data_IF_472106363333
#
_entry.id   IF_472106363333
#
_cell.length_a   1.000
_cell.length_b   1.000
_cell.length_c   1.000
_cell.angle_alpha   90.00
_cell.angle_beta   90.00
_cell.angle_gamma   90.00
#
_symmetry.space_group_name_H-M   'P 1'
#
loop_
_entity.id
_entity.type
_entity.pdbx_description
1 polymer ?
#
# COMPACT_ATOMS: atom_id res chain seq x y z
N UNK A 1 -0.42 3.42 4.79
CA UNK A 1 0.52 2.56 5.45
C UNK A 1 2.26 2.52 5.23
N UNK A 2 2.51 4.05 5.02
CA UNK A 2 3.72 4.16 4.61
C UNK A 2 4.33 4.34 6.22
N UNK A 3 3.95 4.87 7.33
CA UNK A 3 4.20 4.29 8.39
C UNK A 3 4.40 3.40 8.94
N UNK A 4 4.21 2.09 8.26
CA UNK A 4 4.41 0.84 8.35
C UNK A 4 5.88 0.31 8.12
N UNK A 5 5.98 0.78 6.93
CA UNK A 5 7.27 0.74 6.07
C UNK A 5 8.45 1.39 6.78
N UNK A 6 8.20 2.88 7.04
CA UNK A 6 9.06 3.92 7.87
C UNK A 6 9.32 2.72 8.96
N UNK A 7 8.80 2.74 9.85
CA UNK A 7 9.15 2.05 11.21
C UNK A 7 9.26 0.54 10.91
N UNK A 8 9.23 0.11 10.11
CA UNK A 8 9.85 -1.09 9.54
C UNK A 8 11.81 -1.24 8.89
N UNK A 9 11.62 -0.23 8.61
CA UNK A 9 13.22 0.32 8.45
C UNK A 9 13.93 1.00 9.10
N UNK A 10 12.65 1.31 10.39
CA UNK A 10 13.65 1.98 11.88
C UNK A 10 14.14 0.96 12.12
N UNK A 11 13.45 -0.25 13.01
CA UNK A 11 13.64 -1.40 13.38
C UNK A 11 14.79 -2.30 12.96
N UNK A 12 15.03 -2.70 11.57
CA UNK A 12 15.64 -3.36 10.84
C UNK A 12 16.99 -2.63 11.28
N UNK A 13 17.21 -0.81 11.02
CA UNK A 13 18.22 -0.61 11.44
C UNK A 13 18.64 -0.32 12.36
N UNK A 14 18.11 -0.60 13.12
CA UNK A 14 18.50 -0.69 14.84
C UNK A 14 18.68 -2.54 15.36
N UNK A 15 18.72 -3.33 14.37
CA UNK A 15 18.52 -5.23 14.56
C UNK A 15 17.14 -5.02 15.40
N UNK A 16 16.12 -4.37 15.23
CA UNK A 16 15.33 -4.93 16.32
C UNK A 16 14.62 -5.76 15.22
N UNK A 17 14.00 -7.16 15.69
CA UNK A 17 13.37 -7.69 15.46
C UNK A 17 11.53 -7.44 14.94
N UNK A 18 11.11 -7.65 14.25
CA UNK A 18 9.54 -7.21 14.41
C UNK A 18 8.73 -8.20 13.55
N UNK A 19 7.61 -7.80 13.64
CA UNK A 19 6.39 -8.56 12.76
C UNK A 19 5.48 -7.42 12.18
N UNK A 20 5.00 -8.00 10.68
CA UNK A 20 4.00 -7.38 10.26
C UNK A 20 2.96 -8.65 10.06
N UNK A 21 1.97 -8.26 10.20
CA UNK A 21 0.73 -8.92 9.99
C UNK A 21 0.29 -7.66 9.29
N UNK A 22 -0.49 -8.23 7.46
CA UNK A 22 -1.37 -8.73 6.74
C UNK A 22 -2.54 -8.73 6.33
N UNK A 23 -3.34 -8.42 6.13
CA UNK A 23 -4.67 -8.61 5.59
C UNK A 23 -4.45 -9.09 4.78
N UNK A 24 -4.49 -10.07 4.12
CA UNK A 24 -4.48 -10.62 2.52
C UNK A 24 -5.64 -11.05 2.15
N UNK A 25 -6.25 -11.10 2.71
CA UNK A 25 -8.10 -11.50 1.77
C UNK A 25 -9.18 -11.95 3.16
N UNK A 26 -10.23 -10.77 2.35
CA UNK A 26 -11.32 -11.08 3.24
C UNK A 26 -12.57 -11.28 2.51
N UNK A 27 -13.73 -12.12 3.19
CA UNK A 27 -14.99 -12.36 2.61
C UNK A 27 -16.10 -11.64 3.60
N UNK A 28 -17.42 -11.03 2.75
CA UNK A 28 -18.65 -10.46 3.39
C UNK A 28 -17.36 -8.75 3.96
N UNK A 29 -18.57 -8.33 5.04
CA UNK A 29 -18.38 -6.93 5.63
C UNK A 29 -17.44 -7.33 7.15
N UNK A 30 -16.43 -6.72 6.61
CA UNK A 30 -14.99 -7.05 7.77
C UNK A 30 -14.55 -5.33 7.54
N UNK A 31 -13.86 -5.02 8.65
CA UNK A 31 -13.16 -4.02 9.10
C UNK A 31 -12.24 -2.93 8.29
N UNK A 32 -11.69 -3.84 7.82
CA UNK A 32 -10.47 -3.02 6.79
C UNK A 32 -10.43 -4.29 5.59
N UNK A 33 -9.82 -3.40 4.21
CA UNK A 33 -9.74 -4.19 3.34
C UNK A 33 -8.62 -4.92 2.98
N UNK A 34 -8.00 -5.45 2.05
CA UNK A 34 -7.15 -6.52 2.15
C UNK A 34 -5.58 -5.27 1.64
N UNK A 35 -4.61 -5.87 2.08
CA UNK A 35 -3.67 -4.33 2.39
C UNK A 35 -2.97 -3.88 3.60
N UNK A 36 -4.53 -3.59 4.36
CA UNK A 36 -4.35 -3.44 5.88
C UNK A 36 -2.78 -3.94 6.38
N UNK A 37 -2.28 -3.10 6.92
CA UNK A 37 -1.65 -4.26 8.13
C UNK A 37 -0.49 -3.33 9.29
N UNK A 38 -0.48 -4.05 10.15
CA UNK A 38 -0.32 -4.04 11.37
C UNK A 38 1.22 -4.62 11.98
N UNK A 39 2.01 -3.68 11.99
CA UNK A 39 3.51 -3.92 12.59
C UNK A 39 3.56 -3.58 13.99
N UNK A 40 3.91 -5.02 15.05
CA UNK A 40 4.47 -5.29 15.78
C UNK A 40 6.03 -5.30 16.45
N UNK A 41 6.27 -4.27 17.03
CA UNK A 41 7.69 -4.00 17.49
C UNK A 41 7.99 -5.00 18.75
N UNK A 42 9.69 -5.35 19.04
CA UNK A 42 10.00 -6.17 19.66
C UNK A 42 9.62 -6.18 21.72
N UNK A 43 8.99 -4.54 21.55
CA UNK A 43 8.57 -4.07 22.88
C UNK A 43 7.05 -4.22 23.34
N UNK A 44 6.40 -4.95 22.23
CA UNK A 44 5.14 -5.35 21.95
C UNK A 44 4.57 -4.18 21.59
N UNK A 45 5.00 -2.97 21.20
CA UNK A 45 4.11 -1.50 20.67
C UNK A 45 4.04 -1.76 19.38
N UNK A 46 2.97 -0.86 18.73
CA UNK A 46 2.86 -1.01 17.20
C UNK A 46 2.61 0.03 16.40
N UNK A 47 2.48 -0.33 15.11
CA UNK A 47 2.38 0.60 14.52
C UNK A 47 1.28 -0.01 13.03
N UNK A 48 0.15 0.40 13.08
CA UNK A 48 -0.85 0.34 11.75
C UNK A 48 -1.87 -0.24 12.62
N UNK A 49 -2.82 -0.52 11.91
CA UNK A 49 -4.44 -1.16 12.44
C UNK A 49 -4.52 -2.08 11.43
N UNK A 50 -5.29 -3.24 11.98
CA UNK A 50 -6.12 -4.23 11.10
C UNK A 50 -7.58 -3.94 11.50
N UNK A 51 -8.38 -2.71 11.89
CA UNK A 51 -9.48 -2.58 12.19
C UNK A 51 -9.89 -2.71 13.77
N UNK A 52 -9.05 -2.63 14.65
CA UNK A 52 -9.12 -2.69 16.45
C UNK A 52 -9.82 -4.24 16.36
N UNK A 53 -10.29 -3.89 17.95
CA UNK A 53 -11.33 -4.70 18.47
C UNK A 53 -10.42 -6.56 18.44
N UNK A 54 -11.24 -6.86 19.28
CA UNK A 54 -10.55 -8.34 19.44
C UNK A 54 -9.87 -9.26 18.52
N UNK A 55 -10.13 -8.81 17.25
CA UNK A 55 -9.36 -9.45 16.13
C UNK A 55 -7.73 -9.19 16.44
N UNK A 56 -7.50 -7.60 16.29
CA UNK A 56 -6.77 -6.99 16.27
C UNK A 56 -5.27 -7.59 17.35
N UNK A 57 -6.18 -7.42 18.48
CA UNK A 57 -5.72 -7.93 20.02
C UNK A 57 -5.13 -9.68 19.53
N UNK A 58 -5.64 -10.44 18.69
CA UNK A 58 -5.41 -11.77 18.75
C UNK A 58 -4.17 -12.33 17.57
N UNK A 59 -4.45 -10.93 16.83
CA UNK A 59 -3.00 -11.03 16.27
C UNK A 59 -1.74 -10.58 16.07
N UNK A 60 -2.19 -9.24 17.26
CA UNK A 60 -0.85 -8.99 17.93
C UNK A 60 -0.48 -10.05 19.04
N UNK A 61 -1.27 -11.03 19.65
CA UNK A 61 -0.63 -11.37 20.78
C UNK A 61 -0.18 -12.87 19.61
N UNK A 62 -0.66 -13.42 18.90
CA UNK A 62 0.08 -14.27 17.79
C UNK A 62 1.85 -13.57 17.33
N UNK A 63 1.60 -12.49 16.92
CA UNK A 63 3.08 -11.78 16.66
C UNK A 63 3.61 -11.62 17.95
N UNK A 64 3.29 -11.32 19.33
CA UNK A 64 4.31 -11.71 19.69
C UNK A 64 4.53 -12.94 20.70
N UNK A 65 3.75 -13.50 20.41
CA UNK A 65 4.82 -15.56 20.10
C UNK A 65 5.25 -15.68 19.67
N UNK A 66 5.07 -15.20 18.19
CA UNK A 66 6.15 -15.69 17.03
C UNK A 66 7.39 -15.14 17.48
N UNK A 67 8.05 -13.91 17.72
CA UNK A 67 8.72 -13.36 17.99
C UNK A 67 9.70 -13.99 19.52
N UNK A 68 8.55 -14.01 20.43
CA UNK A 68 9.12 -14.43 21.54
C UNK A 68 9.95 -16.09 21.65
N UNK A 69 8.91 -16.92 20.32
CA UNK A 69 9.48 -18.35 20.14
C UNK A 69 10.87 -18.39 18.97
N UNK A 70 11.24 -17.23 18.19
CA UNK A 70 11.98 -17.45 16.73
C UNK A 70 10.98 -18.08 15.66
N UNK A 71 9.26 -18.02 15.55
CA UNK A 71 8.44 -18.87 14.90
C UNK A 71 8.93 -18.53 13.42
N UNK A 72 8.18 -19.39 12.65
CA UNK A 72 8.04 -18.89 11.33
C UNK A 72 6.82 -18.29 10.96
N UNK A 73 6.95 -17.41 9.76
CA UNK A 73 5.34 -17.33 9.48
C UNK A 73 4.41 -17.95 9.15
N UNK A 74 3.06 -17.29 9.32
CA UNK A 74 2.00 -18.16 9.91
C UNK A 74 0.50 -17.69 9.26
N UNK A 75 -0.43 -18.09 8.09
CA UNK A 75 -1.66 -18.09 7.55
C UNK A 75 -2.66 -17.90 8.80
N UNK A 76 -3.07 -16.65 9.38
CA UNK A 76 -4.17 -16.67 10.57
C UNK A 76 -6.02 -16.64 9.86
N UNK A 77 -6.58 -17.25 10.13
CA UNK A 77 -7.97 -17.27 9.55
C UNK A 77 -8.83 -16.45 10.34
N UNK A 78 -9.49 -15.76 10.36
CA UNK A 78 -10.76 -15.16 11.65
C UNK A 78 -11.86 -14.45 11.03
N UNK A 79 -12.96 -15.77 11.70
CA UNK A 79 -14.41 -15.39 11.59
C UNK A 79 -15.20 -13.93 12.54
N UNK A 80 -15.48 -13.51 12.07
CA UNK A 80 -16.77 -12.66 12.77
C UNK A 80 -17.71 -13.04 13.12
N UNK A 81 -17.71 -13.49 14.83
CA UNK A 81 -18.81 -14.01 15.12
C UNK A 81 -20.40 -12.62 15.52
N UNK A 82 -21.19 -13.65 14.69
CA UNK A 82 -22.36 -11.88 14.62
C UNK A 82 -23.05 -11.51 16.67
N UNK A 83 -22.73 -13.10 17.54
CA UNK A 83 -23.16 -12.73 19.16
C UNK A 83 -22.37 -11.75 19.33
N UNK A 84 -20.74 -12.00 19.27
CA UNK A 84 -20.47 -10.37 20.02
C UNK A 84 -20.32 -9.18 19.27
N UNK A 85 -20.80 -9.17 18.46
CA UNK A 85 -20.83 -7.80 17.21
C UNK A 85 -22.39 -7.35 17.61
N UNK A 86 -23.26 -8.25 17.79
CA UNK A 86 -25.09 -7.56 18.51
C UNK A 86 -24.37 -6.89 19.89
N UNK A 87 -24.09 -7.10 21.21
CA UNK A 87 -23.80 -6.33 22.14
C UNK A 87 -23.34 -5.19 22.13
N UNK A 88 -22.20 -4.41 20.94
CA UNK A 88 -21.28 -3.50 20.81
C UNK A 88 -22.23 -2.52 19.34
N UNK A 89 -22.90 -3.35 19.15
CA UNK A 89 -23.78 -2.28 17.83
C UNK A 89 -22.99 -2.53 16.41
N UNK A 90 -21.85 -3.23 16.06
CA UNK A 90 -21.28 -3.27 14.66
C UNK A 90 -21.37 -4.86 14.30
N UNK A 91 -22.06 -4.41 12.83
CA UNK A 91 -22.45 -5.46 12.26
C UNK A 91 -21.39 -6.01 11.19
N UNK A 92 -20.41 -6.51 11.58
CA UNK A 92 -18.85 -7.22 10.85
C UNK A 92 -19.24 -8.77 10.76
N UNK A 93 -19.74 -9.75 9.85
CA UNK A 93 -20.23 -10.74 10.25
C UNK A 93 -19.17 -11.54 8.93
N UNK A 94 -17.98 -11.33 8.72
CA UNK A 94 -17.29 -11.37 7.46
C UNK A 94 -16.43 -12.25 8.21
N UNK A 95 -15.23 -12.60 7.39
CA UNK A 95 -13.82 -13.53 7.55
C UNK A 95 -12.40 -12.54 6.91
N UNK A 96 -12.17 -12.52 7.66
CA UNK A 96 -11.13 -12.29 7.84
C UNK A 96 -9.22 -12.95 7.33
N UNK A 97 -8.36 -12.91 6.74
CA UNK A 97 -7.48 -13.98 6.61
C UNK A 97 -5.78 -13.17 6.42
N UNK A 98 -5.35 -13.59 6.97
CA UNK A 98 -3.64 -12.40 7.92
C UNK A 98 -2.68 -13.35 7.47
N UNK A 99 -1.53 -12.85 6.71
CA UNK A 99 -0.08 -13.20 6.78
C UNK A 99 0.37 -12.35 7.71
N UNK A 100 0.80 -13.30 9.00
CA UNK A 100 1.73 -13.03 10.13
C UNK A 100 3.15 -13.31 9.59
N UNK A 101 3.87 -12.30 9.77
CA UNK A 101 5.71 -12.68 8.96
C UNK A 101 6.26 -11.89 10.30
N UNK A 102 6.97 -12.26 10.61
CA UNK A 102 7.95 -12.16 11.67
C UNK A 102 9.63 -12.16 10.91
N UNK A 103 10.47 -10.72 10.76
CA UNK A 103 11.20 -10.08 10.20
C UNK A 103 12.31 -10.55 11.91
N UNK A 104 13.32 -10.93 11.79
CA UNK A 104 14.12 -11.37 12.49
C UNK A 104 15.35 -10.49 12.47
N UNK A 105 15.92 -10.34 11.37
CA UNK A 105 17.26 -10.23 11.25
C UNK A 105 17.20 -9.16 9.83
N UNK A 106 18.16 -8.31 9.39
CA UNK A 106 18.03 -7.41 8.18
C UNK A 106 18.42 -8.40 7.36
N UNK A 107 18.03 -8.74 6.55
CA UNK A 107 18.14 -9.55 5.43
C UNK A 107 17.55 -8.68 3.86
N UNK A 108 17.21 -9.45 2.82
CA UNK A 108 16.44 -8.79 1.63
C UNK A 108 15.45 -8.17 1.37
N UNK A 109 14.58 -8.22 2.95
CA UNK A 109 13.67 -7.74 3.45
C UNK A 109 13.92 -6.15 3.58
N UNK A 110 15.36 -5.77 3.63
CA UNK A 110 16.01 -4.29 3.59
C UNK A 110 15.61 -3.12 2.29
N UNK A 111 16.29 -4.30 1.63
CA UNK A 111 15.55 -4.17 -0.11
C UNK A 111 14.47 -3.40 -0.51
N UNK A 112 13.71 -4.47 0.17
CA UNK A 112 12.13 -4.54 -0.04
C UNK A 112 11.53 -3.40 0.29
N UNK A 113 12.10 -3.00 1.73
CA UNK A 113 11.60 -1.78 2.73
C UNK A 113 12.08 -0.57 1.58
N UNK A 114 13.10 -0.42 1.38
CA UNK A 114 14.15 0.95 0.67
C UNK A 114 13.30 1.07 -0.74
N UNK A 115 13.00 0.21 -1.36
CA UNK A 115 12.58 0.79 -2.40
C UNK A 115 10.83 0.87 -2.53
N UNK A 116 10.11 -0.21 -1.42
CA UNK A 116 8.57 0.17 -1.16
C UNK A 116 8.58 1.92 -0.41
N UNK A 117 9.42 2.28 0.25
CA UNK A 117 9.75 3.90 1.07
C UNK A 117 10.03 4.45 -0.33
N UNK A 118 10.95 4.49 -0.97
CA UNK A 118 11.61 5.17 -2.39
C UNK A 118 9.50 5.33 -3.69
N UNK A 119 8.94 4.13 -3.33
CA UNK A 119 7.69 4.45 -4.11
C UNK A 119 6.95 5.57 -3.11
N UNK A 120 6.72 5.42 -2.00
CA UNK A 120 6.06 6.44 -1.56
C UNK A 120 6.37 8.05 -1.33
N UNK A 121 8.03 7.81 -1.93
CA UNK A 121 8.51 9.88 -1.80
C UNK A 121 8.33 10.02 -2.95
N UNK A 122 7.65 9.37 -4.29
CA UNK A 122 7.82 9.76 -5.24
C UNK A 122 8.60 9.29 -6.38
N UNK A 123 9.42 7.68 -5.86
CA UNK A 123 10.40 7.41 -6.57
C UNK A 123 9.18 5.77 -7.50
N UNK A 124 10.36 5.54 -8.46
CA UNK A 124 9.61 4.35 -9.72
C UNK A 124 8.51 3.73 -8.51
N UNK A 125 7.33 3.32 -9.17
CA UNK A 125 6.32 1.80 -8.38
C UNK A 125 6.92 0.67 -8.30
N UNK A 126 6.73 0.23 -7.45
CA UNK A 126 7.21 -1.41 -7.23
C UNK A 126 5.79 -2.44 -6.58
N UNK A 127 5.74 -3.57 -6.95
CA UNK A 127 5.06 -4.18 -6.39
C UNK A 127 5.47 -5.70 -5.69
N UNK A 128 5.13 -6.09 -4.59
CA UNK A 128 5.75 -7.08 -3.22
C UNK A 128 4.23 -8.37 -3.53
N UNK A 129 4.70 -8.94 -4.43
CA UNK A 129 4.06 -10.66 -4.45
C UNK A 129 4.78 -11.27 -2.62
N UNK A 130 4.01 -11.67 -2.06
CA UNK A 130 3.95 -12.50 -1.00
C UNK A 130 3.84 -14.11 -1.37
N UNK A 131 3.83 -15.01 -0.61
CA UNK A 131 3.55 -16.38 -0.45
C UNK A 131 2.68 -16.55 0.58
N UNK A 132 1.21 -17.16 0.51
CA UNK A 132 0.23 -16.88 1.73
C UNK A 132 0.16 -18.63 1.83
N UNK A 133 0.22 -19.50 1.15
CA UNK A 133 0.12 -20.78 0.98
C UNK A 133 0.94 -21.52 0.11
N UNK A 134 1.59 -22.49 0.88
CA UNK A 134 2.75 -23.18 -0.17
C UNK A 134 2.13 -24.39 -1.01
N UNK A 135 2.72 -24.49 -2.05
CA UNK A 135 2.36 -26.35 -2.69
C UNK A 135 3.44 -27.32 -2.84
N UNK A 136 3.06 -28.53 -2.86
CA UNK A 136 4.38 -29.55 -3.36
C UNK A 136 5.46 -28.86 -3.84
N UNK A 137 5.14 -28.40 -5.10
CA UNK A 137 6.13 -28.32 -6.71
C UNK A 137 6.77 -26.97 -6.08
N UNK A 138 6.63 -25.90 -4.70
CA UNK A 138 6.89 -24.67 -4.76
C UNK A 138 8.31 -24.64 -3.65
N UNK A 139 9.09 -24.29 -4.16
CA UNK A 139 10.70 -24.11 -3.28
C UNK A 139 10.70 -22.84 -2.66
N UNK A 140 9.73 -22.47 -1.68
CA UNK A 140 9.85 -21.45 -1.11
C UNK A 140 8.91 -21.35 0.12
N UNK A 141 8.93 -20.72 1.23
CA UNK A 141 8.79 -20.76 2.47
C UNK A 141 7.45 -19.78 2.65
N UNK A 142 6.31 -20.45 3.67
CA UNK A 142 5.58 -19.38 3.60
C UNK A 142 6.16 -17.86 3.93
N UNK A 143 5.54 -16.79 3.48
CA UNK A 143 6.06 -15.60 3.39
C UNK A 143 6.90 -15.25 2.33
N UNK A 144 7.71 -16.40 1.75
CA UNK A 144 8.32 -15.90 0.70
C UNK A 144 8.20 -14.93 -0.41
N UNK A 145 9.04 -13.98 -0.99
CA UNK A 145 8.77 -12.77 -1.32
C UNK A 145 9.44 -12.61 -2.81
N UNK A 146 8.56 -12.12 -3.68
CA UNK A 146 9.08 -11.58 -4.98
C UNK A 146 8.83 -9.79 -5.30
N UNK A 147 9.77 -8.90 -5.10
CA UNK A 147 9.80 -7.80 -5.33
C UNK A 147 9.95 -7.37 -7.30
N UNK A 148 9.03 -6.63 -7.30
CA UNK A 148 9.01 -6.24 -9.21
C UNK A 148 8.82 -4.99 -8.91
N UNK A 149 9.92 -4.65 -10.02
CA UNK A 149 10.07 -3.49 -10.36
C UNK A 149 9.31 -2.73 -12.02
N UNK A 150 9.31 -1.28 -11.99
CA UNK A 150 8.15 -1.13 -13.42
C UNK A 150 9.04 -1.60 -14.70
N UNK A 151 10.28 -1.62 -14.57
CA UNK A 151 10.95 -2.45 -15.29
C UNK A 151 11.27 -3.61 -15.99
N UNK A 152 10.19 -4.63 -15.56
CA UNK A 152 9.90 -5.91 -15.19
C UNK A 152 10.61 -6.84 -14.18
N UNK A 153 12.09 -6.07 -13.73
CA UNK A 153 13.02 -6.74 -13.22
C UNK A 153 12.65 -7.13 -11.49
N UNK A 154 12.97 -8.22 -11.09
CA UNK A 154 12.72 -8.65 -9.94
C UNK A 154 14.02 -9.08 -8.68
N UNK A 155 13.51 -9.08 -7.42
CA UNK A 155 14.23 -9.81 -6.71
C UNK A 155 13.53 -10.45 -5.61
N UNK A 156 13.81 -11.71 -5.27
CA UNK A 156 13.45 -12.65 -4.43
C UNK A 156 13.12 -13.65 -5.07
N UNK A 157 12.07 -14.35 -4.57
CA UNK A 157 10.98 -16.04 -5.43
C UNK A 157 9.70 -16.25 -4.40
N UNK A 158 8.83 -16.37 -5.15
CA UNK A 158 7.92 -16.99 -4.99
C UNK A 158 8.15 -19.17 -4.94
N UNK A 159 8.86 -18.98 -5.64
CA UNK A 159 9.88 -20.82 -5.27
C UNK A 159 9.33 -21.17 -6.54
N UNK A 160 9.17 -21.00 -7.52
CA UNK A 160 8.80 -21.11 -8.68
C UNK A 160 8.41 -20.52 -9.99
N UNK A 161 9.10 -20.71 -10.99
CA UNK A 161 9.13 -19.91 -12.47
C UNK A 161 8.09 -19.47 -12.95
N UNK A 162 7.39 -20.18 -12.93
CA UNK A 162 5.46 -19.97 -13.81
C UNK A 162 4.67 -18.86 -12.71
N UNK A 163 5.11 -19.22 -11.08
CA UNK A 163 4.78 -18.19 -10.29
C UNK A 163 5.54 -16.97 -10.20
N UNK A 164 6.47 -17.12 -10.52
CA UNK A 164 6.82 -15.31 -10.34
C UNK A 164 6.70 -14.95 -11.59
N UNK A 165 6.09 -16.04 -12.87
CA UNK A 165 6.16 -14.94 -14.18
C UNK A 165 4.42 -14.46 -14.24
N UNK A 166 3.80 -15.09 -13.44
CA UNK A 166 2.54 -14.50 -13.12
C UNK A 166 2.50 -13.24 -12.21
N UNK A 167 3.17 -13.47 -11.60
CA UNK A 167 3.19 -12.29 -9.76
C UNK A 167 3.74 -11.31 -10.90
N UNK A 168 4.96 -11.31 -12.45
CA UNK A 168 5.23 -10.15 -12.19
C UNK A 168 4.28 -9.54 -13.74
N UNK A 169 3.24 -10.55 -13.97
CA UNK A 169 2.46 -10.06 -15.01
C UNK A 169 1.41 -8.91 -14.02
N UNK A 170 1.35 -9.34 -12.95
CA UNK A 170 0.09 -8.88 -11.83
C UNK A 170 0.59 -7.83 -11.45
N UNK A 171 1.83 -8.04 -10.99
CA UNK A 171 2.19 -6.50 -10.14
C UNK A 171 2.73 -5.25 -10.90
N UNK A 172 2.98 -5.69 -12.35
CA UNK A 172 3.18 -4.71 -13.26
C UNK A 172 1.81 -3.89 -13.20
N UNK A 173 1.01 -4.28 -13.49
CA UNK A 173 -0.74 -3.84 -13.66
C UNK A 173 -0.99 -2.79 -12.52
N UNK A 174 -0.79 -3.59 -10.85
CA UNK A 174 -1.53 -3.27 -10.23
C UNK A 174 -0.70 -2.10 -9.53
N UNK A 175 0.95 -1.93 -9.81
CA UNK A 175 1.43 -1.27 -8.93
C UNK A 175 1.28 0.56 -9.62
N UNK A 176 0.76 0.61 -10.93
CA UNK A 176 0.15 1.35 -11.61
C UNK A 176 -0.65 2.53 -10.57
N UNK A 177 -1.46 1.85 -9.95
CA UNK A 177 -2.51 2.68 -9.35
C UNK A 177 -2.41 1.99 -7.63
N UNK A 178 -1.46 1.15 -7.30
CA UNK A 178 -1.11 1.07 -5.74
C UNK A 178 -2.24 -0.35 -4.69
N UNK A 179 -3.15 -0.77 -6.57
CA UNK A 179 -4.08 -1.67 -5.96
C UNK A 179 -3.07 -2.95 -5.49
N UNK A 180 -3.87 -4.11 -4.92
CA UNK A 180 -3.70 -5.27 -4.18
C UNK A 180 -4.71 -6.43 -4.91
N UNK A 181 -4.20 -7.91 -5.19
CA UNK A 181 -4.72 -9.05 -5.10
C UNK A 181 -4.38 -9.98 -4.49
N UNK A 182 -5.48 -10.71 -4.95
CA UNK A 182 -5.35 -12.27 -3.89
C UNK A 182 -5.19 -12.85 -4.90
N UNK A 183 -4.16 -13.90 -5.09
CA UNK A 183 -3.96 -15.05 -6.07
C UNK A 183 -4.35 -16.38 -5.55
N UNK A 184 -4.83 -16.97 -6.74
CA UNK A 184 -4.69 -18.81 -6.56
C UNK A 184 -4.29 -19.28 -7.62
N UNK A 185 -3.09 -19.71 -7.48
CA UNK A 185 -2.64 -20.28 -8.84
C UNK A 185 -3.33 -22.31 -9.24
N UNK A 186 -2.67 -22.30 -10.16
CA UNK A 186 -3.42 -23.36 -10.76
C UNK A 186 -2.64 -24.44 -9.98
N UNK A 187 -1.28 -24.68 -9.62
CA UNK A 187 -0.43 -25.48 -8.64
C UNK A 187 -1.70 -25.77 -7.03
N UNK A 188 -2.29 -24.99 -7.13
CA UNK A 188 -2.39 -24.80 -5.29
C UNK A 188 -1.84 -23.60 -4.36
N UNK A 189 -0.89 -23.26 -5.02
CA UNK A 189 -0.51 -22.28 -4.37
C UNK A 189 -1.25 -20.46 -4.01
N UNK A 190 -0.92 -19.90 -3.52
CA UNK A 190 -2.09 -19.04 -3.06
C UNK A 190 -0.88 -17.59 -2.81
N UNK A 191 -0.63 -16.76 -3.39
CA UNK A 191 0.28 -15.37 -3.39
C UNK A 191 -0.70 -13.84 -3.15
N UNK A 192 -0.30 -12.54 -2.25
CA UNK A 192 -0.76 -11.68 -2.47
C UNK A 192 0.15 -10.93 -3.19
N UNK A 193 -0.65 -9.83 -3.93
CA UNK A 193 0.53 -8.99 -4.73
C UNK A 193 0.08 -7.82 -3.79
N UNK A 194 0.63 -6.67 -3.92
CA UNK A 194 0.63 -5.36 -3.33
C UNK A 194 1.33 -4.34 -4.62
N UNK A 195 0.87 -3.35 -4.95
CA UNK A 195 1.22 -2.37 -5.53
C UNK A 195 1.51 -1.36 -4.82
N UNK A 196 3.13 -0.84 -4.83
CA UNK A 196 3.46 0.62 -4.12
C UNK A 196 3.71 1.65 -5.05
N UNK A 197 3.15 3.04 -5.19
CA UNK A 197 3.54 3.89 -5.78
C UNK A 197 2.93 5.56 -5.40
N UNK A 198 3.75 6.62 -5.82
CA UNK A 198 3.50 7.95 -5.18
C UNK A 198 1.85 8.10 -4.72
N UNK A 199 2.14 8.71 -3.51
CA UNK A 199 0.10 9.44 -3.52
C UNK A 199 -0.27 10.04 -5.13
N UNK A 200 -1.42 9.57 -5.56
CA UNK A 200 -1.78 10.09 -6.42
C UNK A 200 -1.85 11.82 -6.47
N UNK A 201 -1.76 12.02 -7.95
CA UNK A 201 -1.14 13.50 -8.36
C UNK A 201 -3.28 13.77 -9.08
N UNK A 202 -3.40 14.59 -8.83
CA UNK A 202 -3.86 15.66 -9.51
C UNK A 202 -3.49 16.99 -10.06
N UNK A 203 -4.03 17.31 -11.24
CA UNK A 203 -2.96 18.18 -12.09
C UNK A 203 -4.74 19.22 -12.58
N UNK A 204 -4.69 20.58 -12.14
CA UNK A 204 -5.89 21.65 -12.11
C UNK A 204 -5.54 22.43 -13.13
N UNK A 205 -6.31 22.04 -14.50
CA UNK A 205 -5.75 23.43 -15.26
C UNK A 205 -7.18 24.38 -15.26
N UNK A 206 -6.79 25.08 -14.70
CA UNK A 206 -7.31 26.66 -14.73
C UNK A 206 -8.09 26.68 -13.48
N UNK A 207 -7.65 27.89 -12.22
CA UNK A 207 -7.64 28.42 -11.07
C UNK A 207 -9.00 29.10 -10.08
N UNK A 208 -9.94 28.51 -11.58
CA UNK A 208 -11.57 29.03 -11.28
C UNK A 208 -12.14 28.50 -10.27
N UNK A 209 -13.97 28.66 -10.30
CA UNK A 209 -13.86 28.12 -8.74
C UNK A 209 -14.55 27.28 -9.11
N UNK A 210 -14.55 26.18 -10.19
CA UNK A 210 -14.44 24.64 -10.17
C UNK A 210 -13.03 24.20 -9.56
N UNK A 211 -12.37 24.14 -10.45
CA UNK A 211 -10.91 24.31 -9.55
C UNK A 211 -10.69 24.34 -7.95
N UNK A 212 -10.92 25.16 -7.75
CA UNK A 212 -11.66 25.56 -6.43
C UNK A 212 -11.70 24.91 -5.38
N UNK A 213 -13.51 24.20 -6.01
CA UNK A 213 -13.96 23.35 -5.43
C UNK A 213 -13.43 21.83 -5.52
N UNK A 214 -13.05 21.17 -6.40
CA UNK A 214 -12.30 20.37 -6.37
C UNK A 214 -10.97 20.15 -5.77
N UNK A 215 -10.13 21.19 -5.38
CA UNK A 215 -9.32 21.48 -4.52
C UNK A 215 -9.56 20.90 -3.34
N UNK A 216 -10.74 21.59 -2.92
CA UNK A 216 -11.14 21.62 -1.09
C UNK A 216 -11.36 20.12 -0.85
N UNK A 217 -11.43 19.19 -1.96
CA UNK A 217 -11.74 17.58 -1.49
C UNK A 217 -10.75 16.77 -1.97
N UNK A 218 -9.72 17.55 -3.13
CA UNK A 218 -8.58 16.54 -3.53
C UNK A 218 -7.44 16.88 -2.26
N UNK A 219 -7.49 17.87 -1.47
CA UNK A 219 -6.54 17.89 -0.01
C UNK A 219 -7.13 17.42 0.43
N UNK A 220 -8.37 16.95 1.13
CA UNK A 220 -8.81 15.87 2.14
C UNK A 220 -8.62 14.33 1.82
N UNK A 221 -8.33 14.12 0.21
CA UNK A 221 -8.22 12.79 -0.06
C UNK A 221 -6.61 12.36 -0.04
N UNK A 222 -5.85 12.88 0.25
CA UNK A 222 -4.40 13.40 0.36
C UNK A 222 -3.73 13.30 -1.40
N UNK A 223 -4.17 13.78 -2.04
CA UNK A 223 -3.60 14.09 -3.38
C UNK A 223 -2.50 15.10 -3.50
N UNK A 224 -1.51 14.58 -4.19
CA UNK A 224 -0.58 15.67 -4.64
C UNK A 224 -1.04 16.84 -5.51
N UNK A 225 -1.16 17.90 -5.18
CA UNK A 225 -2.38 18.72 -6.42
C UNK A 225 -0.81 19.92 -6.55
N UNK A 226 -1.32 19.90 -8.09
CA UNK A 226 -0.77 20.98 -9.33
C UNK A 226 -1.67 21.92 -9.79
N UNK A 227 -1.84 22.96 -9.64
CA UNK A 227 -2.78 24.32 -10.08
C UNK A 227 -2.19 24.95 -10.97
N UNK A 228 -2.37 24.99 -12.47
CA UNK A 228 -2.15 25.67 -13.44
C UNK A 228 -3.31 26.85 -13.64
N UNK A 229 -2.67 28.01 -14.31
CA UNK A 229 -3.53 29.07 -14.54
C UNK A 229 -2.89 29.89 -15.15
N UNK A 230 -2.74 30.77 -16.58
CA UNK A 230 -2.48 31.70 -16.98
C UNK A 230 -2.52 33.01 -16.25
N UNK A 231 -3.55 33.33 -15.60
CA UNK A 231 -3.94 34.27 -14.48
C UNK A 231 -3.27 34.31 -12.74
N UNK A 232 -2.44 35.11 -12.02
CA UNK A 232 -1.83 35.33 -11.26
C UNK A 232 -2.75 35.59 -9.98
N UNK A 233 -4.11 36.15 -10.27
CA UNK A 233 -5.31 36.22 -9.64
C UNK A 233 -5.76 34.89 -9.29
N UNK A 234 -6.05 33.91 -10.00
CA UNK A 234 -6.10 32.95 -10.18
C UNK A 234 -5.51 31.86 -9.73
N UNK A 235 -3.85 31.68 -10.19
CA UNK A 235 -3.09 30.58 -9.52
C UNK A 235 -2.23 31.37 -8.42
N UNK A 236 -2.30 31.26 -7.45
CA UNK A 236 -1.66 31.91 -6.23
C UNK A 236 -1.59 31.11 -4.84
N UNK A 237 -0.91 31.02 -3.96
CA UNK A 237 -0.71 30.18 -2.69
C UNK A 237 -1.65 30.79 -1.52
N UNK A 238 -2.41 32.04 -1.85
CA UNK A 238 -3.61 32.79 -1.02
C UNK A 238 -5.02 31.84 -1.31
N UNK A 239 -4.66 31.35 -2.50
CA UNK A 239 -6.15 30.89 -3.18
C UNK A 239 -5.90 29.12 -2.42
N UNK A 240 -4.70 28.88 -2.79
CA UNK A 240 -4.13 27.37 -2.80
C UNK A 240 -2.93 27.42 -1.83
N UNK A 241 -3.20 27.50 -0.28
CA UNK A 241 -1.90 27.43 0.37
C UNK A 241 -1.77 25.90 0.37
N UNK A 242 -2.39 24.91 -0.32
CA UNK A 242 -1.77 23.77 0.21
C UNK A 242 -1.77 22.99 -0.70
N UNK A 243 -1.41 23.44 -2.00
CA UNK A 243 -1.00 22.68 -3.82
C UNK A 243 0.16 22.67 -3.40
N UNK A 244 1.12 21.66 -3.52
CA UNK A 244 2.29 21.14 -3.97
C UNK A 244 3.10 22.41 -4.93
N UNK A 245 2.40 22.15 -5.80
CA UNK A 245 2.50 23.23 -7.04
C UNK A 245 1.41 24.44 -7.49
N UNK A 246 1.76 25.60 -7.49
CA UNK A 246 0.80 26.79 -8.36
C UNK A 246 1.71 27.19 -9.39
N UNK A 247 0.90 27.09 -10.47
CA UNK A 247 1.71 27.69 -11.60
C UNK A 247 1.12 29.03 -12.11
N UNK A 248 1.45 30.28 -12.62
CA UNK A 248 0.64 31.59 -13.04
C UNK A 248 1.12 31.52 -14.58
N UNK A 249 1.15 30.31 -15.67
CA UNK A 249 1.33 30.64 -16.65
C UNK A 249 0.42 29.71 -17.57
N UNK A 250 0.43 29.43 -18.46
CA UNK A 250 -0.54 29.09 -20.00
C UNK A 250 -0.31 27.55 -19.35
N UNK A 251 -1.46 26.80 -19.42
CA UNK A 251 -1.09 24.99 -19.30
C UNK A 251 -0.27 24.29 -20.36
N UNK A 252 0.06 25.16 -21.42
CA UNK A 252 1.43 24.25 -22.16
C UNK A 252 2.72 24.75 -21.22
N UNK A 253 2.88 25.42 -20.84
CA UNK A 253 4.34 25.69 -20.24
C UNK A 253 4.32 25.39 -18.70
N UNK A 254 3.18 25.33 -17.94
CA UNK A 254 2.56 24.88 -16.50
C UNK A 254 2.75 23.10 -16.43
N UNK A 255 2.71 22.59 -17.98
CA UNK A 255 2.93 21.12 -17.72
C UNK A 255 4.58 20.72 -18.45
N UNK A 256 5.32 21.45 -18.36
CA UNK A 256 6.55 21.14 -18.38
C UNK A 256 7.16 20.89 -16.71
N UNK A 257 6.76 21.40 -15.95
CA UNK A 257 7.03 21.53 -14.39
C UNK A 257 6.49 20.22 -13.77
N UNK A 258 5.71 19.50 -14.52
CA UNK A 258 4.72 18.18 -13.81
C UNK A 258 5.02 17.30 -14.53
N UNK A 259 5.76 16.32 -13.52
CA UNK A 259 5.96 15.16 -13.75
C UNK A 259 4.35 14.03 -13.93
N UNK A 260 4.49 13.59 -15.14
CA UNK A 260 3.09 12.74 -15.45
C UNK A 260 3.54 11.50 -15.36
N UNK A 261 2.93 10.57 -14.48
CA UNK A 261 2.74 9.21 -14.65
C UNK A 261 1.35 8.65 -14.94
N UNK A 262 1.38 7.28 -14.58
CA UNK A 262 -0.12 6.42 -14.89
C UNK A 262 -0.92 6.98 -13.34
N UNK A 263 -0.27 7.36 -12.41
CA UNK A 263 -1.46 8.00 -11.22
C UNK A 263 -1.45 9.51 -10.80
N UNK A 264 -1.46 9.84 -12.42
CA UNK A 264 -1.56 11.59 -12.40
C UNK A 264 -2.70 11.87 -12.97
N UNK A 265 -3.85 12.22 -12.30
CA UNK A 265 -5.33 12.85 -12.70
C UNK A 265 -5.52 14.49 -13.76
N UNK A 266 -5.71 14.50 -14.84
CA UNK A 266 -5.77 15.99 -15.11
C UNK A 266 -7.47 16.23 -15.05
N UNK A 267 -7.56 17.25 -14.89
CA UNK A 267 -8.91 17.94 -14.79
C UNK A 267 -8.64 19.44 -15.53
N UNK A 268 -9.06 19.60 -16.89
CA UNK A 268 -9.28 20.64 -17.55
C UNK A 268 -10.33 21.47 -17.21
N UNK A 269 -10.27 22.24 -16.45
CA UNK A 269 -11.53 23.39 -16.12
C UNK A 269 -11.16 24.82 -16.01
N UNK A 270 -10.99 25.03 -17.70
CA UNK A 270 -10.36 26.74 -17.66
C UNK A 270 -11.61 27.23 -18.74
N UNK A 271 -11.31 28.15 -18.94
CA UNK A 271 -12.65 28.91 -20.18
C UNK A 271 -12.31 29.33 -21.31
N UNK A 272 -10.87 28.59 -21.49
CA UNK A 272 -10.92 28.00 -23.21
C UNK A 272 -9.58 27.35 -23.17
N UNK A 273 -9.81 26.06 -23.56
CA UNK A 273 -9.14 24.67 -23.78
C UNK A 273 -8.75 24.16 -25.22
N UNK A 274 -9.07 25.53 -25.95
CA UNK A 274 -8.69 25.53 -27.80
C UNK A 274 -7.16 25.35 -27.90
#
# INVERSE_FOLDING_TARGET
>A
MKEVFEEATNQLNEKHPLVIATVVRTKGSTPQKPGAKLLVRNDGSGVGTLGGGCVEGDIWYAAKQLMKNRGSAETIGYELNEEIAAQDGLVCGGTMFFLVDPIYEKGQEALFLDEINSAYLGGEPVALASLVKTAPDIDAKLAGKLLIRADGSVEGTLGADNLNSEAIKCGIELMAYGNSKYVRSETGAEYFVEGYTTPPRIVLCGGGHVSRAIYTFAVNLGFNLTVIDDREEFANNKRFPLADVVVAESSAEGFRSVEINKNTFIVIATRGHR
#
